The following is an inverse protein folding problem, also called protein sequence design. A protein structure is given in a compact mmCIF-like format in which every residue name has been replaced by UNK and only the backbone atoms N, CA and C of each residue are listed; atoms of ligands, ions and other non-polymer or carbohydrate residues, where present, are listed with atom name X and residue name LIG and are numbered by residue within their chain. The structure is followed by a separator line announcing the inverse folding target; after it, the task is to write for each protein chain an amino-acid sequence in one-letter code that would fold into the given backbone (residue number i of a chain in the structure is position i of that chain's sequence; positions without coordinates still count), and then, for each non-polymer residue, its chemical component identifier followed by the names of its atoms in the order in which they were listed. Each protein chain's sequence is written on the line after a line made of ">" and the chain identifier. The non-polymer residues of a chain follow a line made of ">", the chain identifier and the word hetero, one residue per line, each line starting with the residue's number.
data_IF_881074820888
#
_entry.id   IF_881074820888
#
_cell.length_a   1.000
_cell.length_b   1.000
_cell.length_c   1.000
_cell.angle_alpha   90.00
_cell.angle_beta   90.00
_cell.angle_gamma   90.00
#
_symmetry.space_group_name_H-M   'P 1'
#
loop_
_entity.id
_entity.type
_entity.pdbx_description
1 polymer ?
#
# COMPACT_ATOMS: atom_id res chain seq x y z
N UNK A 1 46.68 17.85 59.36
CA UNK A 1 46.25 17.10 58.03
C UNK A 1 45.04 16.94 57.61
N UNK A 2 44.08 18.05 56.80
CA UNK A 2 42.81 18.29 56.98
C UNK A 2 42.12 18.74 55.96
N UNK A 3 42.85 18.93 54.49
CA UNK A 3 42.78 19.67 53.39
C UNK A 3 42.30 19.25 52.06
N UNK A 4 42.05 17.68 52.07
CA UNK A 4 41.69 16.83 50.67
C UNK A 4 40.59 16.10 50.43
N UNK A 5 39.63 16.30 52.19
CA UNK A 5 38.47 15.56 52.05
C UNK A 5 37.22 15.89 51.48
N UNK A 6 37.18 17.87 51.31
CA UNK A 6 35.80 18.60 50.75
C UNK A 6 36.04 18.36 49.68
N UNK A 7 37.74 18.58 48.96
CA UNK A 7 37.79 18.70 47.56
C UNK A 7 37.30 17.43 46.42
N UNK A 8 37.17 16.20 47.58
CA UNK A 8 37.11 14.80 46.83
C UNK A 8 35.36 14.51 46.66
N UNK A 9 34.74 15.08 47.30
CA UNK A 9 33.15 15.11 47.78
C UNK A 9 32.23 15.49 46.53
N UNK A 10 33.00 17.04 46.56
CA UNK A 10 32.63 18.13 45.39
C UNK A 10 33.14 17.37 43.72
N UNK A 11 34.46 16.83 43.58
CA UNK A 11 34.68 16.68 42.74
C UNK A 11 33.59 14.89 42.16
N UNK A 12 33.74 14.29 43.14
CA UNK A 12 32.49 12.83 42.97
C UNK A 12 31.56 13.33 42.69
N UNK A 13 30.67 14.46 43.27
CA UNK A 13 28.86 15.07 42.87
C UNK A 13 28.97 15.47 41.35
N UNK A 14 30.31 16.35 40.98
CA UNK A 14 30.14 16.74 39.59
C UNK A 14 30.51 15.34 38.95
N UNK A 15 31.14 14.88 38.90
CA UNK A 15 31.13 13.35 37.72
C UNK A 15 29.93 12.58 37.76
N UNK A 16 29.56 12.48 39.13
CA UNK A 16 27.79 11.76 39.33
C UNK A 16 27.53 12.10 38.23
N UNK A 17 26.64 13.78 38.89
CA UNK A 17 25.74 14.50 37.95
C UNK A 17 26.26 14.96 36.11
N UNK A 18 27.28 15.24 36.51
CA UNK A 18 27.59 14.80 35.04
C UNK A 18 27.63 13.19 33.97
N UNK A 19 27.58 12.36 34.44
CA UNK A 19 27.57 11.19 34.20
C UNK A 19 25.79 10.63 33.99
N UNK A 20 25.24 11.28 34.94
CA UNK A 20 23.84 11.71 34.91
C UNK A 20 22.88 12.10 33.64
N UNK A 21 23.63 13.32 33.22
CA UNK A 21 23.08 13.88 32.39
C UNK A 21 23.79 13.55 31.17
N UNK A 22 24.70 12.83 30.99
CA UNK A 22 25.74 12.41 29.79
C UNK A 22 24.28 11.39 29.31
N UNK A 23 24.32 10.37 30.50
CA UNK A 23 23.36 9.11 30.06
C UNK A 23 21.99 9.14 29.47
N UNK A 24 20.93 10.37 30.60
CA UNK A 24 19.92 11.06 29.52
C UNK A 24 20.32 11.61 28.47
N UNK A 25 21.35 12.09 27.77
CA UNK A 25 21.60 13.18 26.61
C UNK A 25 21.77 11.75 25.91
N UNK A 26 22.19 10.64 25.61
CA UNK A 26 22.59 9.43 25.03
C UNK A 26 21.34 8.62 24.74
N UNK A 27 20.34 8.84 26.07
CA UNK A 27 19.12 7.93 25.93
C UNK A 27 18.02 8.84 24.85
N UNK A 28 17.95 10.47 25.29
CA UNK A 28 17.18 10.99 24.39
C UNK A 28 17.46 10.64 22.41
N UNK A 29 19.24 11.11 22.44
CA UNK A 29 19.59 10.51 20.99
C UNK A 29 19.21 9.52 20.56
N UNK A 30 19.03 8.10 21.48
CA UNK A 30 18.89 7.02 20.92
C UNK A 30 17.15 6.89 20.89
N UNK A 31 16.44 7.43 21.58
CA UNK A 31 14.67 7.66 21.16
C UNK A 31 14.26 8.44 19.70
N UNK A 32 15.40 9.35 19.76
CA UNK A 32 15.17 9.90 18.43
C UNK A 32 15.28 9.02 17.23
N UNK A 33 16.51 8.63 17.43
CA UNK A 33 17.03 7.76 15.92
C UNK A 33 15.48 6.51 15.88
N UNK A 34 15.43 5.92 16.99
CA UNK A 34 14.15 5.10 16.95
C UNK A 34 13.03 5.45 16.65
N UNK A 35 12.53 6.91 16.93
CA UNK A 35 11.66 7.52 16.11
C UNK A 35 11.72 7.56 14.65
N UNK A 36 12.64 8.30 14.17
CA UNK A 36 13.03 8.32 13.04
C UNK A 36 12.95 6.84 12.17
N UNK A 37 13.37 6.10 12.47
CA UNK A 37 13.76 4.79 12.20
C UNK A 37 12.20 4.38 12.14
N UNK A 38 11.46 4.37 12.96
CA UNK A 38 9.68 3.75 12.66
C UNK A 38 8.99 4.84 11.56
N UNK A 39 8.96 6.24 11.92
CA UNK A 39 8.28 7.13 10.70
C UNK A 39 8.95 6.25 9.59
N UNK A 40 10.28 6.27 9.28
CA UNK A 40 10.82 5.76 8.10
C UNK A 40 9.95 4.49 7.84
N UNK A 41 9.75 4.00 8.65
CA UNK A 41 9.11 2.20 8.35
C UNK A 41 7.77 2.40 8.25
N UNK A 42 6.91 2.90 9.03
CA UNK A 42 5.72 3.54 8.83
C UNK A 42 5.45 4.49 7.31
N UNK A 43 6.30 4.72 6.77
CA UNK A 43 6.24 5.45 5.33
C UNK A 43 5.97 4.29 4.35
N UNK A 44 6.82 4.12 4.46
CA UNK A 44 7.26 2.43 3.41
C UNK A 44 6.26 1.66 3.43
N UNK A 45 5.52 1.73 5.02
CA UNK A 45 4.75 0.61 4.98
C UNK A 45 3.08 0.99 3.96
N UNK A 46 3.12 2.36 4.51
CA UNK A 46 2.06 3.17 4.23
C UNK A 46 1.79 3.24 2.49
N UNK A 47 3.23 3.38 1.75
CA UNK A 47 3.62 3.23 0.73
C UNK A 47 2.94 2.37 -0.31
N UNK A 48 3.50 0.43 0.39
CA UNK A 48 3.04 -0.15 -0.37
C UNK A 48 1.91 -0.32 0.02
N UNK A 49 1.43 -0.32 1.59
CA UNK A 49 -0.54 -0.30 1.58
C UNK A 49 -1.16 0.63 0.48
N UNK A 50 -0.90 2.07 -0.31
CA UNK A 50 -0.88 2.53 -1.15
C UNK A 50 -1.32 1.65 -2.39
N UNK A 51 -0.20 1.51 -2.65
CA UNK A 51 0.29 0.39 -3.52
C UNK A 51 -0.85 -0.63 -4.17
N UNK A 52 -1.24 -1.52 -3.32
CA UNK A 52 -2.02 -2.80 -3.18
C UNK A 52 -3.21 -2.00 -2.97
N UNK A 53 -3.69 -1.13 -2.32
CA UNK A 53 -5.18 -0.45 -2.85
C UNK A 53 -5.40 0.46 -3.83
N UNK A 54 -4.53 0.69 -4.33
CA UNK A 54 -4.57 1.00 -6.25
C UNK A 54 -4.55 -0.01 -7.22
N UNK A 55 -3.83 -1.78 -6.98
CA UNK A 55 -4.28 -2.63 -7.13
C UNK A 55 -5.82 -3.49 -7.26
N UNK A 56 -6.25 -2.78 -6.13
CA UNK A 56 -7.66 -3.52 -5.77
C UNK A 56 -8.85 -2.37 -6.55
N UNK A 57 -8.32 -1.14 -6.58
CA UNK A 57 -9.03 0.11 -6.78
C UNK A 57 -9.18 -0.50 -8.48
N UNK A 58 -8.00 -0.94 -9.27
CA UNK A 58 -8.08 -1.23 -10.49
C UNK A 58 -8.71 -2.48 -10.81
N UNK A 59 -8.70 -3.42 -10.00
CA UNK A 59 -9.63 -4.46 -10.49
C UNK A 59 -10.66 -4.03 -9.96
N UNK A 60 -11.83 -3.57 -9.18
CA UNK A 60 -12.94 -3.31 -9.00
C UNK A 60 -13.60 -2.80 -9.91
N UNK A 61 -12.77 -2.13 -10.80
CA UNK A 61 -13.32 -1.02 -11.97
C UNK A 61 -13.41 -1.65 -12.93
N UNK A 62 -12.30 -2.55 -13.20
CA UNK A 62 -12.39 -3.26 -14.48
C UNK A 62 -13.59 -4.58 -13.84
N UNK A 63 -13.68 -5.25 -12.96
CA UNK A 63 -14.81 -6.04 -13.01
C UNK A 63 -16.07 -5.21 -12.76
N UNK A 64 -16.71 -4.02 -12.38
CA UNK A 64 -17.33 -3.69 -12.39
C UNK A 64 -17.89 -3.21 -13.48
N UNK A 65 -16.83 -3.04 -14.72
CA UNK A 65 -17.02 -2.58 -16.52
C UNK A 65 -17.38 -4.04 -17.10
N UNK A 66 -16.72 -5.65 -16.69
CA UNK A 66 -17.18 -6.06 -17.21
C UNK A 66 -18.52 -6.66 -16.64
N UNK A 67 -19.09 -6.56 -15.88
CA UNK A 67 -20.38 -7.22 -15.40
C UNK A 67 -20.74 -6.05 -16.06
N UNK A 68 -21.11 -4.96 -16.51
CA UNK A 68 -22.01 -4.44 -17.05
C UNK A 68 -23.29 -4.90 -18.54
N UNK A 69 -22.38 -5.72 -18.82
CA UNK A 69 -23.66 -6.71 -19.95
C UNK A 69 -23.31 -8.06 -19.50
N UNK A 70 -23.30 -8.43 -18.69
CA UNK A 70 -23.59 -9.93 -18.07
C UNK A 70 -22.56 -10.35 -16.43
N UNK A 71 -22.58 -11.83 -17.18
CA UNK A 71 -21.43 -12.39 -16.41
C UNK A 71 -20.02 -12.52 -16.74
N UNK A 72 -19.03 -12.15 -16.21
CA UNK A 72 -17.62 -11.82 -16.04
C UNK A 72 -17.27 -13.44 -16.97
N UNK A 73 -17.25 -13.42 -18.12
CA UNK A 73 -16.17 -14.84 -18.71
C UNK A 73 -14.94 -15.23 -18.33
N UNK A 74 -14.24 -16.42 -18.27
CA UNK A 74 -13.00 -16.85 -18.16
C UNK A 74 -11.69 -15.92 -18.78
N UNK A 75 -12.39 -15.63 -20.07
CA UNK A 75 -11.31 -14.91 -21.25
C UNK A 75 -11.37 -13.15 -20.51
N UNK A 76 -12.36 -12.60 -20.29
CA UNK A 76 -12.32 -11.50 -19.70
C UNK A 76 -11.65 -11.24 -18.30
N UNK A 77 -11.81 -12.38 -17.62
CA UNK A 77 -11.07 -12.56 -16.33
C UNK A 77 -9.48 -12.62 -16.08
N UNK A 78 -8.94 -13.55 -17.19
CA UNK A 78 -7.69 -13.99 -17.74
C UNK A 78 -7.14 -12.56 -18.21
N UNK A 79 -7.79 -11.80 -19.07
CA UNK A 79 -6.91 -10.49 -19.67
C UNK A 79 -6.96 -9.39 -18.73
N UNK A 80 -7.98 -9.35 -17.60
CA UNK A 80 -8.16 -8.36 -17.06
C UNK A 80 -6.83 -8.42 -15.81
N UNK A 81 -6.90 -9.63 -15.27
CA UNK A 81 -5.29 -10.11 -14.44
C UNK A 81 -4.20 -10.11 -15.00
N UNK A 82 -4.13 -10.36 -16.37
CA UNK A 82 -2.99 -10.15 -17.03
C UNK A 82 -2.56 -8.49 -16.75
N UNK A 83 -3.25 -8.17 -17.48
CA UNK A 83 -3.12 -6.33 -17.80
C UNK A 83 -2.41 -6.48 -16.42
N UNK A 84 -3.79 -6.34 -14.89
CA UNK A 84 -2.92 -5.44 -13.63
C UNK A 84 -2.08 -6.06 -13.16
N UNK A 85 -2.14 -7.24 -13.21
CA UNK A 85 -0.89 -7.88 -12.60
C UNK A 85 0.42 -7.74 -13.26
N UNK A 86 0.26 -7.51 -14.53
CA UNK A 86 1.66 -7.33 -14.88
C UNK A 86 1.78 -5.44 -15.15
N UNK A 87 1.16 -4.89 -14.48
CA UNK A 87 1.59 -3.48 -13.74
C UNK A 87 1.98 -3.75 -12.12
N UNK A 88 1.33 -4.82 -11.94
CA UNK A 88 1.57 -5.09 -10.87
C UNK A 88 3.20 -5.55 -10.19
N UNK A 89 4.09 -4.78 -10.18
CA UNK A 89 5.45 -5.26 -10.26
C UNK A 89 5.88 -5.77 -8.83
N UNK A 90 6.06 -6.84 -8.74
CA UNK A 90 6.22 -8.07 -7.49
C UNK A 90 4.87 -8.92 -6.87
N UNK A 91 5.46 -9.66 -6.11
CA UNK A 91 4.91 -10.46 -5.50
C UNK A 91 3.47 -9.74 -4.53
N UNK A 92 2.50 -10.26 -4.94
CA UNK A 92 1.03 -9.55 -4.75
C UNK A 92 0.77 -10.41 -3.30
N UNK A 93 0.53 -9.48 -1.69
CA UNK A 93 0.11 -10.46 -0.68
C UNK A 93 -0.87 -11.16 -0.75
N UNK A 94 -0.90 -12.27 -0.28
CA UNK A 94 -2.27 -13.31 -0.18
C UNK A 94 -3.63 -12.84 0.05
N UNK A 95 -3.63 -12.05 1.36
CA UNK A 95 -4.35 -11.17 1.46
C UNK A 95 -5.16 -10.42 0.63
N UNK A 96 -4.13 -9.34 -0.47
CA UNK A 96 -4.43 -8.66 -1.59
C UNK A 96 -4.95 -9.61 -2.59
N UNK A 97 -4.54 -10.82 -3.13
CA UNK A 97 -5.14 -11.42 -3.77
C UNK A 97 -6.77 -12.29 -3.21
N UNK A 98 -7.00 -12.64 -2.13
CA UNK A 98 -8.24 -12.78 -1.40
C UNK A 98 -9.18 -12.03 -1.52
N UNK A 99 -8.77 -10.94 -1.44
CA UNK A 99 -9.79 -9.61 -1.92
C UNK A 99 -10.03 -9.16 -2.90
N UNK A 100 -8.86 -9.38 -4.46
CA UNK A 100 -9.38 -9.13 -5.44
C UNK A 100 -10.54 -10.64 -6.02
N UNK A 101 -9.57 -11.56 -5.50
CA UNK A 101 -10.67 -13.07 -5.80
C UNK A 101 -12.41 -12.70 -5.19
N UNK A 102 -12.16 -12.02 -4.22
CA UNK A 102 -13.43 -11.50 -3.30
C UNK A 102 -14.61 -10.25 -4.69
N UNK A 103 -14.03 -9.42 -5.44
CA UNK A 103 -14.31 -8.59 -6.34
C UNK A 103 -15.03 -9.82 -7.73
N UNK A 104 -14.15 -10.56 -8.24
CA UNK A 104 -15.07 -11.72 -9.00
C UNK A 104 -16.28 -12.84 -8.42
N UNK A 105 -16.41 -13.21 -7.42
CA UNK A 105 -17.31 -13.42 -6.75
C UNK A 105 -18.34 -12.78 -6.27
N UNK A 106 -18.08 -11.47 -5.97
CA UNK A 106 -19.16 -10.53 -5.70
C UNK A 106 -18.67 -9.23 -6.57
N UNK A 107 -18.95 -8.75 -7.88
CA UNK A 107 -18.76 -7.83 -8.42
C UNK A 107 -19.17 -6.77 -7.86
N UNK A 108 -18.91 -5.56 -7.74
CA UNK A 108 -18.93 -4.14 -6.78
C UNK A 108 -19.53 -3.80 -7.82
N UNK A 109 -20.72 -2.84 -7.80
CA UNK A 109 -21.30 -1.95 -8.76
C UNK A 109 -20.48 -1.02 -8.75
N UNK A 110 -20.64 -0.35 -10.17
CA UNK A 110 -20.39 0.71 -10.47
C UNK A 110 -20.05 1.82 -9.44
N UNK A 111 -20.84 2.25 -8.86
CA UNK A 111 -20.36 3.18 -7.90
C UNK A 111 -19.52 3.44 -6.87
N UNK A 112 -19.28 1.20 -6.26
CA UNK A 112 -18.39 0.91 -5.51
C UNK A 112 -17.49 1.24 -5.80
N UNK A 113 -16.85 1.08 -7.09
CA UNK A 113 -15.70 0.70 -8.05
C UNK A 113 -15.46 2.36 -7.85
N UNK A 114 -16.32 3.01 -8.44
CA UNK A 114 -15.59 4.63 -8.14
C UNK A 114 -15.40 4.86 -6.93
N UNK A 115 -15.93 4.59 -5.91
CA UNK A 115 -15.38 5.10 -4.83
C UNK A 115 -13.86 4.41 -4.21
N UNK A 116 -13.59 3.10 -4.34
CA UNK A 116 -12.66 2.59 -4.44
C UNK A 116 -11.39 3.31 -5.25
N UNK A 117 -11.90 3.57 -6.46
CA UNK A 117 -10.97 4.34 -7.32
C UNK A 117 -10.65 5.89 -6.73
N UNK A 118 -11.16 6.18 -6.31
CA UNK A 118 -11.54 7.89 -5.44
C UNK A 118 -10.03 7.66 -4.43
N UNK A 119 -10.37 6.48 -3.84
CA UNK A 119 -9.65 6.11 -2.60
C UNK A 119 -8.02 5.74 -2.73
N UNK A 120 -7.65 4.95 -3.81
CA UNK A 120 -6.81 4.73 -4.16
C UNK A 120 -5.61 5.29 -4.03
N UNK A 121 -5.76 7.08 -4.15
CA UNK A 121 -4.85 7.90 -4.32
C UNK A 121 -4.51 7.73 -5.73
N UNK A 122 -4.81 7.49 -6.99
CA UNK A 122 -4.71 7.41 -8.06
C UNK A 122 -5.38 8.58 -9.14
N UNK A 123 -4.72 8.51 -10.12
CA UNK A 123 -6.07 9.99 -11.19
C UNK A 123 -7.24 8.69 -11.90
N UNK A 124 -7.86 9.38 -11.87
CA UNK A 124 -9.15 9.11 -12.34
C UNK A 124 -8.89 8.70 -13.82
N UNK A 125 -8.37 9.56 -14.59
CA UNK A 125 -7.55 9.26 -16.13
C UNK A 125 -7.25 7.93 -16.41
N UNK A 126 -6.73 7.05 -15.14
CA UNK A 126 -5.92 5.89 -15.37
C UNK A 126 -7.16 4.51 -15.45
N UNK A 127 -8.47 4.96 -14.43
CA UNK A 127 -9.52 3.96 -14.17
C UNK A 127 -10.06 3.89 -15.86
N UNK A 128 -10.27 5.32 -16.85
CA UNK A 128 -10.76 5.30 -18.13
C UNK A 128 -9.93 4.37 -18.64
N UNK A 129 -8.59 4.78 -18.93
CA UNK A 129 -7.56 3.44 -19.49
C UNK A 129 -8.25 2.37 -19.57
N UNK A 130 -8.41 2.05 -18.14
CA UNK A 130 -9.00 0.37 -17.76
C UNK A 130 -10.19 0.34 -18.11
N UNK A 131 -11.41 0.75 -18.55
CA UNK A 131 -12.53 0.78 -19.15
C UNK A 131 -12.77 0.80 -20.25
N UNK A 132 -11.66 1.82 -21.03
CA UNK A 132 -11.46 1.39 -22.41
C UNK A 132 -10.60 -0.32 -22.55
N UNK A 133 -9.77 -0.37 -21.94
CA UNK A 133 -9.41 -1.89 -21.73
C UNK A 133 -10.28 -2.88 -22.32
N UNK A 134 -10.77 -2.74 -20.88
CA UNK A 134 -11.91 -3.61 -20.63
C UNK A 134 -13.36 -4.29 -21.96
N UNK A 135 -13.80 -2.82 -22.05
CA UNK A 135 -14.44 -2.66 -23.33
C UNK A 135 -14.03 -3.34 -24.73
N UNK A 136 -12.89 -2.57 -25.05
CA UNK A 136 -12.13 -3.41 -26.27
C UNK A 136 -11.91 -4.59 -26.14
N UNK A 137 -11.39 -5.53 -25.12
CA UNK A 137 -11.84 -6.87 -24.93
C UNK A 137 -13.23 -7.63 -25.30
N UNK A 138 -14.06 -7.03 -25.03
CA UNK A 138 -15.34 -7.86 -25.29
C UNK A 138 -15.95 -8.10 -26.51
N UNK A 139 -15.04 -6.55 -27.73
CA UNK A 139 -15.82 -6.49 -29.12
C UNK A 139 -15.30 -7.98 -29.59
N UNK A 140 -13.80 -8.16 -29.33
CA UNK A 140 -13.27 -9.21 -30.20
C UNK A 140 -13.40 -10.56 -30.28
N UNK A 141 -14.35 -10.97 -29.13
CA UNK A 141 -14.96 -12.01 -29.10
C UNK A 141 -16.06 -12.17 -29.85
N UNK A 142 -17.07 -11.15 -30.26
CA UNK A 142 -18.10 -11.14 -30.43
C UNK A 142 -17.87 -11.69 -32.14
N UNK A 143 -16.31 -10.44 -32.54
CA UNK A 143 -16.62 -10.85 -34.54
C UNK A 143 -15.97 -12.39 -34.76
N UNK A 144 -15.70 -13.16 -33.79
CA UNK A 144 -14.89 -14.18 -33.96
C UNK A 144 -16.02 -15.46 -34.00
N UNK A 145 -17.35 -15.04 -33.50
CA UNK A 145 -18.68 -16.01 -33.45
C UNK A 145 -19.36 -15.66 -34.48
N UNK A 146 -19.20 -14.82 -35.40
CA UNK A 146 -19.96 -14.28 -36.48
C UNK A 146 -19.28 -15.56 -37.69
N UNK A 147 -18.52 -15.77 -37.48
CA UNK A 147 -17.55 -16.33 -38.92
C UNK A 147 -17.42 -17.72 -39.12
N UNK A 148 -18.40 -18.25 -38.52
CA UNK A 148 -18.65 -19.83 -38.42
C UNK A 148 -19.90 -20.47 -38.87
#
# INVERSE_FOLDING_TARGET
>A
MAANLDGDDEARKAGFDAGVKQAKAEQLVEISLLKDRLEKAMESLKAAGNHFNAIIALNAVAVATAQCDGDITPSERANIELFINGLAAGAIPEAVKAKIESLYQQPPTVKEALELAKKSGMSLSIFDEIIHLVVLSDDTVQEEQQAQ
#
